data_IF_092559524447
#
_entry.id   IF_092559524447
#
_cell.length_a   1.000
_cell.length_b   1.000
_cell.length_c   1.000
_cell.angle_alpha   90.00
_cell.angle_beta   90.00
_cell.angle_gamma   90.00
#
_symmetry.space_group_name_H-M   'P 1'
#
loop_
_entity.id
_entity.type
_entity.pdbx_description
1 polymer ?
#
# COMPACT_ATOMS: atom_id res chain seq x y z
N UNK A 1 -22.60 -3.59 21.27
CA UNK A 1 -21.92 -3.55 20.05
C UNK A 1 -20.40 -3.41 20.48
N UNK A 2 -19.27 -3.59 20.07
CA UNK A 2 -18.09 -3.71 20.13
C UNK A 2 -17.27 -2.84 19.74
N UNK A 3 -17.29 -1.19 20.25
CA UNK A 3 -16.47 -0.23 19.68
C UNK A 3 -15.36 -0.69 18.32
N UNK A 4 -15.69 -1.24 17.66
CA UNK A 4 -14.50 -2.12 16.19
C UNK A 4 -13.72 -0.85 16.06
N UNK A 5 -14.08 0.62 15.86
CA UNK A 5 -13.27 2.01 15.50
C UNK A 5 -12.20 1.56 15.48
N UNK A 6 -11.28 1.59 16.69
CA UNK A 6 -10.02 1.25 17.34
C UNK A 6 -9.07 0.25 16.19
N UNK A 7 -9.91 -0.79 16.02
CA UNK A 7 -9.28 -1.28 15.14
C UNK A 7 -9.01 -1.06 13.68
N UNK A 8 -10.34 -0.62 13.36
CA UNK A 8 -10.03 -0.03 11.93
C UNK A 8 -8.95 0.73 11.62
N UNK A 9 -8.97 1.84 12.26
CA UNK A 9 -7.64 2.79 12.76
C UNK A 9 -6.44 2.18 12.57
N UNK A 10 -6.10 0.72 13.38
CA UNK A 10 -5.05 0.24 13.47
C UNK A 10 -4.95 -0.86 11.67
N UNK A 11 -5.72 -0.82 11.05
CA UNK A 11 -5.35 -1.45 10.07
C UNK A 11 -5.15 -0.49 8.92
N UNK A 12 -5.72 0.99 8.72
CA UNK A 12 -5.35 2.08 8.62
C UNK A 12 -3.76 1.94 8.43
N UNK A 13 -2.59 2.32 9.47
CA UNK A 13 -1.60 2.63 10.04
C UNK A 13 -0.96 1.32 9.23
N UNK A 14 -1.23 0.06 9.67
CA UNK A 14 -0.52 -0.85 8.62
C UNK A 14 -0.56 -0.89 6.99
N UNK A 15 -1.99 -0.49 6.56
CA UNK A 15 -2.01 -0.65 5.34
C UNK A 15 -1.01 0.82 5.02
N UNK A 16 -1.13 1.81 5.33
CA UNK A 16 -0.34 3.19 5.30
C UNK A 16 1.47 2.89 5.26
N UNK A 17 1.79 2.05 6.30
CA UNK A 17 3.06 1.66 6.47
C UNK A 17 3.47 0.82 5.25
N UNK A 18 2.53 -0.60 4.57
CA UNK A 18 3.17 -1.12 4.04
C UNK A 18 2.85 -0.54 2.85
N UNK A 19 1.69 0.32 2.12
CA UNK A 19 2.15 1.38 0.75
C UNK A 19 3.05 2.04 0.46
N UNK A 20 3.81 2.63 1.48
CA UNK A 20 4.55 3.24 1.71
C UNK A 20 6.10 2.75 0.82
N UNK A 21 6.22 1.22 2.22
CA UNK A 21 7.03 0.42 2.33
C UNK A 21 7.35 -0.05 0.69
N UNK A 22 6.19 -0.87 -0.10
CA UNK A 22 6.15 -1.18 -1.60
C UNK A 22 7.31 0.21 -2.70
N UNK A 23 6.72 1.55 -2.53
CA UNK A 23 7.11 2.71 -2.95
C UNK A 23 8.84 2.92 -2.62
N UNK A 24 9.28 3.19 -1.13
CA UNK A 24 10.92 2.64 -0.95
C UNK A 24 11.27 1.91 -1.49
N UNK A 25 10.82 0.51 -1.53
CA UNK A 25 11.45 -0.89 -2.31
C UNK A 25 11.43 -0.58 -3.86
N UNK A 26 10.42 -0.21 -4.29
CA UNK A 26 10.99 0.18 -5.72
C UNK A 26 12.10 1.37 -6.16
N UNK A 27 11.65 2.57 -4.90
CA UNK A 27 12.88 3.85 -5.64
C UNK A 27 14.11 3.09 -4.79
N UNK A 28 14.43 2.19 -4.23
CA UNK A 28 15.80 2.10 -3.61
C UNK A 28 16.71 1.04 -4.95
N UNK A 29 15.51 -0.07 -5.01
CA UNK A 29 15.44 -1.03 -6.85
C UNK A 29 15.96 -0.25 -7.76
N UNK A 30 15.15 0.70 -8.01
CA UNK A 30 15.22 1.15 -9.25
C UNK A 30 16.94 2.30 -9.06
N UNK A 31 16.96 2.79 -7.83
CA UNK A 31 18.32 3.92 -7.88
C UNK A 31 19.98 2.86 -7.68
N UNK A 32 19.44 1.58 -7.52
CA UNK A 32 20.64 0.09 -7.40
C UNK A 32 21.00 0.17 -8.92
N UNK A 33 19.52 -0.63 -9.42
CA UNK A 33 20.03 -0.80 -11.34
C UNK A 33 20.10 0.10 -12.09
N UNK A 34 19.62 1.47 -11.87
CA UNK A 34 19.53 2.30 -13.06
C UNK A 34 20.43 3.33 -12.26
N UNK A 35 20.84 3.87 -11.19
CA UNK A 35 21.50 4.56 -11.18
C UNK A 35 20.98 6.10 -10.99
N UNK A 36 21.68 7.00 -10.59
CA UNK A 36 20.93 8.66 -10.36
C UNK A 36 20.07 8.37 -9.60
N UNK A 37 20.11 8.03 -7.88
CA UNK A 37 18.70 8.28 -6.95
C UNK A 37 18.07 8.91 -7.19
N UNK A 38 18.35 10.49 -7.64
CA UNK A 38 17.48 11.96 -7.61
C UNK A 38 16.65 11.40 -8.41
N UNK A 39 16.66 11.32 -10.05
CA UNK A 39 16.09 10.98 -10.74
C UNK A 39 15.11 9.45 -10.84
N UNK A 40 15.60 8.85 -10.04
CA UNK A 40 14.56 7.18 -10.07
C UNK A 40 13.55 7.34 -8.37
N UNK A 41 14.22 7.91 -7.34
CA UNK A 41 12.94 8.33 -6.55
C UNK A 41 11.87 9.53 -7.13
N UNK A 42 12.59 10.64 -8.01
CA UNK A 42 11.50 11.13 -8.24
C UNK A 42 10.36 10.69 -9.33
N UNK A 43 10.96 10.29 -10.16
CA UNK A 43 9.90 9.34 -10.76
C UNK A 43 8.78 8.72 -10.44
N UNK A 44 9.61 7.38 -9.49
CA UNK A 44 8.87 6.59 -8.51
C UNK A 44 8.04 7.47 -7.99
N UNK A 45 8.35 8.10 -7.26
CA UNK A 45 6.92 8.98 -6.34
C UNK A 45 6.32 9.73 -7.16
N UNK A 46 6.36 10.41 -8.63
CA UNK A 46 5.68 10.88 -9.85
C UNK A 46 4.42 9.75 -10.33
N UNK A 47 4.99 8.75 -10.43
CA UNK A 47 4.22 7.57 -11.51
C UNK A 47 3.17 7.08 -10.05
N UNK A 48 3.98 6.63 -8.57
CA UNK A 48 3.16 6.29 -7.68
C UNK A 48 2.16 7.39 -7.22
N UNK A 49 2.63 8.53 -6.84
CA UNK A 49 1.48 9.59 -6.93
C UNK A 49 0.51 9.61 -7.76
N UNK A 50 0.53 9.78 -8.75
CA UNK A 50 -0.85 9.57 -10.22
C UNK A 50 -1.15 8.50 -10.33
N UNK A 51 -0.86 7.20 -10.29
CA UNK A 51 -1.27 6.19 -9.62
C UNK A 51 -2.33 5.91 -9.21
N UNK A 52 -2.11 6.51 -7.16
CA UNK A 52 -3.08 7.22 -5.98
C UNK A 52 -4.08 7.83 -6.80
N UNK A 53 -3.75 8.51 -7.36
CA UNK A 53 -4.90 9.46 -8.21
C UNK A 53 -5.70 8.66 -8.73
N UNK A 54 -5.47 7.83 -9.87
CA UNK A 54 -6.04 6.89 -10.40
C UNK A 54 -6.99 6.19 -9.77
N UNK A 55 -6.09 5.37 -8.74
CA UNK A 55 -7.02 4.42 -8.42
C UNK A 55 -8.02 5.23 -7.25
N UNK A 56 -8.20 6.53 -6.71
CA UNK A 56 -8.71 6.82 -6.10
C UNK A 56 -9.67 7.54 -6.85
N UNK A 57 -9.86 8.09 -8.04
CA UNK A 57 -10.76 8.06 -9.25
C UNK A 57 -11.60 7.12 -9.63
N UNK A 58 -10.93 5.85 -9.41
CA UNK A 58 -11.94 4.37 -9.88
C UNK A 58 -12.20 3.48 -8.66
N UNK A 59 -12.13 4.25 -7.17
CA UNK A 59 -12.92 3.90 -6.12
C UNK A 59 -14.28 4.19 -6.22
N UNK A 60 -14.95 5.91 -7.03
CA UNK A 60 -16.10 5.89 -7.13
C UNK A 60 -17.22 4.77 -8.03
N UNK A 61 -16.91 3.90 -8.78
CA UNK A 61 -17.28 2.94 -9.68
C UNK A 61 -17.67 1.56 -8.70
N UNK A 62 -16.96 1.55 -7.13
CA UNK A 62 -17.02 0.56 -6.72
C UNK A 62 -18.18 1.08 -6.08
N UNK A 63 -19.38 0.83 -6.02
CA UNK A 63 -20.52 0.88 -5.10
C UNK A 63 -21.26 -0.35 -4.25
N UNK A 64 -21.39 -1.10 -4.62
CA UNK A 64 -21.41 -1.90 -3.74
C UNK A 64 -20.54 -2.90 -3.33
N UNK A 65 -20.88 -3.48 -1.73
CA UNK A 65 -20.37 -4.44 -1.12
C UNK A 65 -18.78 -3.98 -0.21
N UNK A 66 -18.70 -2.77 -0.30
CA UNK A 66 -17.61 -1.82 0.27
C UNK A 66 -16.10 -2.52 1.10
N UNK A 67 -17.04 -3.52 1.90
CA UNK A 67 -16.09 -4.05 3.10
C UNK A 67 -15.54 -5.37 2.31
N UNK A 68 -16.06 -5.46 1.47
CA UNK A 68 -15.48 -7.04 0.85
C UNK A 68 -14.91 -6.66 -0.48
N UNK A 69 -15.24 -5.22 -1.02
CA UNK A 69 -14.30 -5.25 -2.07
C UNK A 69 -12.85 -4.56 -1.27
N UNK A 70 -12.78 -3.88 -0.19
CA UNK A 70 -12.21 -3.39 0.41
C UNK A 70 -10.74 -4.50 0.92
N UNK A 71 -11.03 -5.49 1.53
CA UNK A 71 -10.47 -7.21 1.36
C UNK A 71 -9.82 -7.65 0.08
N UNK A 72 -10.39 -7.43 -0.31
CA UNK A 72 -10.19 -7.85 -2.56
C UNK A 72 -8.28 -6.75 -2.88
N UNK A 73 -8.83 -5.54 -2.41
CA UNK A 73 -8.10 -4.68 -2.51
C UNK A 73 -6.60 -4.80 -1.33
N UNK A 74 -6.79 -5.35 -0.58
CA UNK A 74 -5.88 -5.27 0.59
C UNK A 74 -4.99 -6.93 -0.03
N UNK A 75 -5.93 -7.64 -0.57
CA UNK A 75 -5.21 -8.78 -0.78
C UNK A 75 -4.15 -8.70 -1.89
N UNK A 76 -5.16 -8.24 -3.13
CA UNK A 76 -4.57 -7.64 -4.14
C UNK A 76 -3.15 -6.78 -3.63
N UNK A 77 -2.81 -6.02 -3.24
CA UNK A 77 -1.71 -5.15 -3.00
C UNK A 77 -0.77 -6.27 -2.03
N UNK A 78 -1.37 -6.75 -1.39
CA UNK A 78 -0.39 -8.13 -0.26
C UNK A 78 0.34 -8.99 -1.33
N UNK A 79 -0.62 -9.08 -2.62
CA UNK A 79 0.02 -10.23 -3.57
C UNK A 79 1.58 -9.60 -4.34
N UNK A 80 0.70 -8.40 -5.03
CA UNK A 80 1.46 -7.33 -5.80
C UNK A 80 2.66 -6.59 -5.63
N UNK A 81 2.49 -6.32 -4.62
CA UNK A 81 3.33 -5.62 -3.50
C UNK A 81 4.41 -6.97 -2.88
N UNK A 82 3.65 -7.83 -2.11
CA UNK A 82 4.70 -8.66 -1.53
C UNK A 82 5.49 -9.69 -2.51
N UNK A 83 4.91 -10.12 -4.01
CA UNK A 83 6.30 -10.47 -5.07
C UNK A 83 6.93 -9.49 -6.03
N UNK A 84 6.48 -8.22 -5.47
CA UNK A 84 7.44 -7.35 -6.75
C UNK A 84 8.87 -6.79 -6.32
N UNK A 85 9.26 -7.36 -5.21
CA UNK A 85 11.00 -7.10 -5.04
C UNK A 85 11.46 -8.30 -5.97
N UNK A 86 11.07 -9.62 -5.91
CA UNK A 86 11.14 -11.18 -6.46
C UNK A 86 11.38 -10.76 -7.90
N UNK A 87 10.15 -10.23 -7.97
CA UNK A 87 9.36 -9.97 -9.99
C UNK A 87 11.19 -9.23 -10.07
N UNK A 88 10.54 -8.03 -9.82
CA UNK A 88 11.81 -6.74 -10.01
C UNK A 88 13.07 -7.87 -10.35
N UNK A 89 13.24 -8.28 -8.98
CA UNK A 89 15.26 -8.43 -9.04
C UNK A 89 15.22 -9.88 -10.61
N UNK A 90 13.79 -10.55 -10.54
CA UNK A 90 14.04 -11.80 -11.49
C UNK A 90 14.11 -10.82 -12.91
N UNK A 91 13.30 -9.50 -13.08
CA UNK A 91 13.35 -9.15 -14.45
C UNK A 91 14.75 -8.36 -14.35
N UNK A 92 15.92 -8.14 -13.87
CA UNK A 92 17.55 -7.58 -13.48
C UNK A 92 17.96 -7.95 -15.11
N UNK A 93 17.94 -9.35 -15.95
CA UNK A 93 18.81 -9.96 -16.72
C UNK A 93 18.81 -8.65 -17.88
N UNK A 94 17.56 -8.31 -18.18
CA UNK A 94 17.59 -7.08 -19.14
C UNK A 94 16.73 -5.76 -18.71
N UNK A 95 18.29 -4.80 -19.16
CA UNK A 95 17.33 -3.31 -18.09
C UNK A 95 15.93 -2.65 -18.82
N UNK A 96 15.87 -2.97 -19.98
CA UNK A 96 14.87 -2.46 -20.62
C UNK A 96 13.58 -2.91 -20.35
N UNK A 97 13.61 -4.07 -20.01
CA UNK A 97 12.55 -5.26 -19.46
C UNK A 97 12.54 -4.75 -17.83
N UNK A 98 13.54 -4.59 -17.54
CA UNK A 98 13.04 -3.96 -15.69
C UNK A 98 12.62 -2.83 -15.52
N UNK A 99 12.75 -1.73 -16.40
CA UNK A 99 12.20 -0.41 -16.35
C UNK A 99 10.96 -0.54 -16.65
N UNK A 100 10.25 -1.44 -18.02
CA UNK A 100 8.70 -1.72 -18.29
C UNK A 100 8.40 -2.49 -16.30
N UNK A 101 8.96 -3.47 -15.93
CA UNK A 101 8.32 -3.74 -15.14
C UNK A 101 8.08 -3.17 -13.86
N UNK A 102 8.96 -2.29 -13.62
CA UNK A 102 9.20 -1.65 -12.58
C UNK A 102 8.10 -0.55 -12.31
N UNK A 103 7.99 0.32 -13.20
CA UNK A 103 7.21 0.96 -13.41
C UNK A 103 5.21 0.50 -13.85
N UNK A 104 5.47 -0.38 -13.95
CA UNK A 104 3.95 -1.17 -14.56
C UNK A 104 3.53 -1.71 -12.46
N UNK A 105 4.76 -2.29 -12.16
CA UNK A 105 4.38 -2.37 -10.53
C UNK A 105 4.28 -1.42 -9.69
N UNK A 106 5.01 -0.14 -10.10
CA UNK A 106 4.96 0.91 -9.13
C UNK A 106 3.30 1.59 -9.18
N UNK A 107 2.83 1.57 -10.67
CA UNK A 107 1.74 2.21 -11.18
C UNK A 107 0.49 1.39 -10.66
N UNK A 108 0.65 -0.04 -10.66
CA UNK A 108 -0.44 -1.06 -10.22
C UNK A 108 -0.41 -1.02 -8.19
N UNK A 109 0.79 -1.33 -8.06
CA UNK A 109 0.54 -1.01 -6.41
C UNK A 109 -0.18 0.37 -5.74
N UNK A 110 0.67 1.63 -6.87
CA UNK A 110 0.12 2.99 -6.47
C UNK A 110 -1.55 3.01 -6.46
N UNK A 111 -2.06 2.70 -7.74
CA UNK A 111 -3.52 2.56 -8.17
C UNK A 111 -4.34 1.67 -7.07
N UNK A 112 -4.01 0.49 -6.59
CA UNK A 112 -4.53 -0.53 -5.56
C UNK A 112 -4.32 0.46 -4.09
N UNK A 113 -3.58 0.65 -3.69
CA UNK A 113 -3.37 1.72 -2.73
C UNK A 113 -4.52 3.24 -2.38
N UNK A 114 -4.31 3.47 -3.99
CA UNK A 114 -4.96 4.43 -4.00
C UNK A 114 -6.67 4.56 -3.83
N UNK A 115 -7.04 3.08 -4.14
CA UNK A 115 -8.41 2.75 -3.51
C UNK A 115 -8.50 2.39 -2.11
N UNK A 116 -7.40 2.27 -1.61
CA UNK A 116 -7.93 1.92 -0.01
C UNK A 116 -8.29 3.01 0.72
N UNK A 117 -7.97 4.58 0.97
CA UNK A 117 -8.29 5.22 1.39
C UNK A 117 -9.86 6.18 1.31
N UNK A 118 -10.17 6.19 -0.02
CA UNK A 118 -11.40 6.93 -0.14
C UNK A 118 -12.61 5.48 0.23
N UNK A 119 -12.17 4.07 -0.07
CA UNK A 119 -13.34 2.71 0.22
C UNK A 119 -13.13 2.75 1.92
N UNK A 120 -12.20 3.27 2.22
CA UNK A 120 -12.14 3.15 3.82
C UNK A 120 -13.21 4.07 4.54
N UNK A 121 -13.24 5.30 4.11
CA UNK A 121 -14.04 6.99 4.37
C UNK A 121 -15.27 6.38 4.12
N UNK A 122 -15.41 5.77 3.07
CA UNK A 122 -16.94 5.37 2.62
C UNK A 122 -17.67 4.34 3.56
N UNK A 123 -16.62 3.16 4.30
CA UNK A 123 -17.22 2.27 5.05
C UNK A 123 -17.18 2.74 6.42
N UNK A 124 -16.65 4.18 6.56
CA UNK A 124 -16.31 4.17 8.28
C UNK A 124 -17.68 5.73 8.09
N UNK A 125 -18.10 6.24 7.24
CA UNK A 125 -18.80 7.05 6.73
C UNK A 125 -19.84 7.29 8.21
N UNK A 126 -19.94 6.07 8.34
CA UNK A 126 -21.95 6.06 9.02
C UNK A 126 -21.40 5.89 10.82
N UNK A 127 -20.09 6.14 10.93
CA UNK A 127 -19.72 5.32 12.12
C UNK A 127 -18.80 6.76 13.48
N UNK A 128 -18.73 7.84 12.19
CA UNK A 128 -17.60 8.86 12.65
C UNK A 128 -18.76 10.22 11.58
N UNK A 129 -18.37 11.15 12.42
CA UNK A 129 -19.17 12.63 11.66
C UNK A 129 -17.49 13.01 10.55
N UNK A 130 -17.97 13.44 9.50
CA UNK A 130 -16.99 13.44 8.05
C UNK A 130 -15.92 14.27 8.37
N UNK A 131 -15.74 15.43 9.47
CA UNK A 131 -14.94 16.45 9.78
C UNK A 131 -13.96 15.10 10.68
N UNK A 132 -14.37 14.41 11.45
CA UNK A 132 -13.45 13.71 12.47
C UNK A 132 -12.63 12.47 11.26
N UNK A 133 -13.76 11.53 10.88
CA UNK A 133 -13.27 10.55 9.71
C UNK A 133 -12.36 11.19 9.26
N UNK A 134 -12.01 12.38 8.38
CA UNK A 134 -11.37 12.84 7.55
C UNK A 134 -9.83 12.78 8.36
N UNK A 135 -9.95 13.54 9.41
CA UNK A 135 -8.94 14.01 10.12
C UNK A 135 -8.25 13.25 10.96
N UNK A 136 -8.80 11.86 11.23
CA UNK A 136 -8.70 10.62 11.96
C UNK A 136 -7.77 9.76 10.92
N UNK A 137 -8.48 9.18 9.95
CA UNK A 137 -7.99 8.47 8.58
C UNK A 137 -6.16 9.34 8.11
N UNK A 138 -6.32 10.80 7.88
CA UNK A 138 -5.20 11.05 7.32
C UNK A 138 -4.12 11.10 8.77
N UNK A 139 -4.56 11.32 9.92
CA UNK A 139 -3.44 11.30 10.92
C UNK A 139 -2.99 9.95 11.03
N UNK A 140 -3.60 8.61 10.59
CA UNK A 140 -3.11 7.69 10.76
C UNK A 140 -2.50 7.10 9.51
N UNK A 141 -2.65 7.29 8.48
CA UNK A 141 -1.97 7.35 7.32
C UNK A 141 -0.93 7.88 7.48
N UNK A 142 -0.42 9.16 7.72
CA UNK A 142 0.91 9.72 8.37
C UNK A 142 2.15 9.65 8.81
N UNK A 143 0.81 8.84 10.02
CA UNK A 143 1.62 7.93 11.42
C UNK A 143 2.59 6.97 10.49
N UNK A 144 2.05 6.14 9.47
CA UNK A 144 1.95 5.29 9.15
C UNK A 144 2.89 4.70 7.80
N UNK A 145 3.20 6.11 7.53
CA UNK A 145 3.97 6.84 6.92
C UNK A 145 5.67 6.93 7.14
N UNK A 146 5.25 8.18 8.64
CA UNK A 146 6.71 8.01 9.28
C UNK A 146 7.36 6.58 9.84
N UNK A 147 6.07 5.93 10.14
CA UNK A 147 6.83 4.28 10.37
C UNK A 147 7.73 3.70 9.75
N UNK A 148 6.67 3.52 8.23
CA UNK A 148 7.60 3.03 7.12
C UNK A 148 8.75 3.72 7.06
N UNK A 149 8.89 5.20 6.71
CA UNK A 149 10.08 5.93 6.34
C UNK A 149 11.31 5.68 7.56
N UNK A 150 11.17 5.74 8.44
CA UNK A 150 11.55 5.24 9.38
C UNK A 150 12.09 3.79 9.72
N UNK A 151 11.67 2.68 9.53
CA UNK A 151 11.74 1.21 9.69
C UNK A 151 12.47 0.71 8.83
N UNK A 152 11.81 1.33 7.21
CA UNK A 152 12.55 0.98 6.05
C UNK A 152 14.04 1.05 5.82
N UNK A 153 14.89 2.29 6.21
CA UNK A 153 16.32 2.22 6.30
C UNK A 153 17.05 1.98 7.44
N UNK A 154 16.65 2.19 8.48
CA UNK A 154 17.42 1.56 9.62
C UNK A 154 17.20 0.51 10.48
N UNK A 155 15.97 -0.41 9.80
CA UNK A 155 15.92 -1.56 9.98
C UNK A 155 15.25 -2.77 9.10
N UNK A 156 14.49 -1.94 8.13
CA UNK A 156 13.93 -3.70 7.06
C UNK A 156 15.53 -3.52 6.63
N UNK A 157 15.69 -2.43 5.40
CA UNK A 157 16.91 -3.08 4.35
C UNK A 157 18.28 -3.52 5.28
N UNK A 158 18.59 -3.18 6.20
CA UNK A 158 19.69 -3.61 6.92
C UNK A 158 19.98 -4.76 7.37
N UNK A 159 18.75 -5.26 8.09
CA UNK A 159 18.47 -6.73 8.52
C UNK A 159 17.84 -7.49 7.53
N UNK A 160 16.75 -7.20 7.04
CA UNK A 160 15.95 -8.41 6.35
C UNK A 160 16.45 -8.04 4.27
N UNK A 161 16.62 -7.29 4.07
CA UNK A 161 16.93 -7.03 2.54
C UNK A 161 15.75 -6.65 1.64
N UNK A 162 16.46 -6.19 0.60
CA UNK A 162 14.87 -5.72 -0.12
C UNK A 162 13.79 -6.92 -0.61
N UNK A 163 13.81 -7.91 -0.94
CA UNK A 163 13.46 -9.10 -1.26
C UNK A 163 12.28 -9.49 0.24
N UNK A 164 13.23 -10.22 1.07
CA UNK A 164 12.52 -10.64 2.20
C UNK A 164 11.36 -9.04 2.93
N UNK A 165 12.22 -8.20 2.90
CA UNK A 165 10.85 -6.89 3.72
C UNK A 165 9.84 -6.88 2.27
N UNK A 166 9.86 -7.25 1.08
CA UNK A 166 8.48 -7.27 0.18
C UNK A 166 7.78 -8.46 0.80
N UNK A 167 8.13 -9.81 0.72
CA UNK A 167 7.62 -10.61 1.51
C UNK A 167 6.59 -10.58 2.49
N UNK A 168 7.37 -10.14 3.60
CA UNK A 168 7.22 -9.66 5.05
C UNK A 168 5.92 -8.98 5.07
N UNK A 169 5.66 -7.66 3.94
CA UNK A 169 4.72 -6.86 3.95
C UNK A 169 3.77 -7.36 3.26
N UNK A 170 4.39 -8.45 2.41
CA UNK A 170 3.03 -9.00 1.53
C UNK A 170 2.10 -9.98 2.26
N UNK A 171 3.24 -10.59 3.81
CA UNK A 171 2.30 -11.36 3.87
C UNK A 171 1.41 -10.60 5.47
N UNK A 172 2.23 -9.21 6.14
CA UNK A 172 1.40 -8.57 6.69
C UNK A 172 0.07 -7.96 6.01
N UNK A 173 -0.12 -8.11 5.06
CA UNK A 173 -0.89 -6.87 4.18
C UNK A 173 -2.04 -8.03 3.95
N UNK A 174 -1.63 -9.42 3.34
CA UNK A 174 -2.98 -10.49 3.56
C UNK A 174 -3.73 -11.20 4.69
N UNK A 175 -2.23 -10.56 6.24
CA UNK A 175 -3.32 -10.85 7.32
C UNK A 175 -3.75 -9.49 8.09
N UNK A 176 -3.46 -8.79 7.21
CA UNK A 176 -4.90 -7.35 7.35
C UNK A 176 -6.11 -7.79 6.60
N UNK A 177 -5.89 -8.28 6.19
CA UNK A 177 -7.02 -8.30 4.38
C UNK A 177 -8.06 -9.24 5.28
N UNK A 178 -7.38 -10.73 5.47
CA UNK A 178 -8.12 -11.53 6.64
C UNK A 178 -8.45 -11.13 7.96
N UNK A 179 -7.93 -9.96 8.72
CA UNK A 179 -7.90 -10.14 9.73
C UNK A 179 -9.60 -9.11 9.79
N UNK A 180 -9.54 -8.30 8.42
CA UNK A 180 -10.46 -7.39 8.21
C UNK A 180 -11.67 -8.27 7.30
N UNK A 181 -11.84 -9.37 6.69
CA UNK A 181 -12.81 -10.21 6.69
C UNK A 181 -13.61 -10.35 7.95
N UNK A 182 -12.42 -11.35 9.41
CA UNK A 182 -13.17 -11.19 10.69
C UNK A 182 -14.08 -10.31 11.19
N UNK A 183 -13.67 -9.10 11.05
CA UNK A 183 -14.09 -7.72 11.48
C UNK A 183 -15.33 -7.54 11.18
N UNK A 184 -15.09 -7.72 9.26
CA UNK A 184 -16.50 -7.02 8.54
C UNK A 184 -17.54 -7.87 8.25
N UNK A 185 -17.29 -9.42 9.32
CA UNK A 185 -18.17 -10.28 8.68
C UNK A 185 -19.45 -10.10 9.48
N UNK A 186 -19.63 -9.39 9.74
CA UNK A 186 -21.44 -9.32 9.88
C UNK A 186 -21.97 -8.30 9.81
N UNK A 187 -21.02 -7.39 8.54
CA UNK A 187 -21.61 -6.49 7.04
C UNK A 187 -21.68 -6.69 6.19
N UNK A 188 -21.02 -8.07 6.18
CA UNK A 188 -21.56 -8.99 4.20
C UNK A 188 -22.20 -9.98 4.65
#
# INVERSE_FOLDING_TARGET
MMNRTPILFLNVLVIATCGLIYELLAGTLASYVLGDSVTQFSLIIGIYLFSMGVGSWLSRFVEKELPRRFVDVEIAVAVVGGFSAPLLFLSFANLTYFQVVLYGIVFLIGMLVGLEIPLLMRILKDHLDFKELVARVLAFDYAGALVASLLFPLFLVPRLGLVRTSLLFGMLNAAVGLWATWLMGPLI
#
